data_IF_704629242040
#
_entry.id   IF_704629242040
#
_cell.length_a   1.000
_cell.length_b   1.000
_cell.length_c   1.000
_cell.angle_alpha   90.00
_cell.angle_beta   90.00
_cell.angle_gamma   90.00
#
_symmetry.space_group_name_H-M   'P 1'
#
loop_
_entity.id
_entity.type
_entity.pdbx_description
1 polymer ?
#
# COMPACT_ATOMS: atom_id res chain seq x y z
N UNK A 1 36.95 4.16 6.47
CA UNK A 1 35.14 3.22 6.11
C UNK A 1 34.40 3.72 4.97
N UNK A 2 34.38 3.89 3.91
CA UNK A 2 32.79 4.07 3.18
C UNK A 2 32.00 3.04 3.53
N UNK A 3 30.73 3.74 4.49
CA UNK A 3 29.71 2.35 4.84
C UNK A 3 28.62 2.31 3.32
N UNK A 4 28.73 0.71 3.42
CA UNK A 4 28.18 0.78 1.91
C UNK A 4 26.57 0.50 1.64
N UNK A 5 25.78 1.11 2.79
CA UNK A 5 24.80 2.00 2.73
C UNK A 5 24.35 3.07 1.87
N UNK A 6 23.46 3.41 1.25
CA UNK A 6 23.12 4.65 0.57
C UNK A 6 23.06 5.86 1.33
N UNK A 7 23.37 6.95 1.29
CA UNK A 7 23.17 8.06 2.23
C UNK A 7 22.09 9.41 1.63
N UNK A 8 20.98 9.54 2.51
CA UNK A 8 19.93 10.56 2.45
C UNK A 8 19.94 11.80 2.85
N UNK A 9 20.45 12.72 1.95
CA UNK A 9 20.43 13.88 3.08
C UNK A 9 19.02 14.84 2.75
N UNK A 10 18.73 15.20 3.86
CA UNK A 10 17.25 15.49 4.16
C UNK A 10 17.41 17.02 4.95
N UNK A 11 16.46 17.88 4.54
CA UNK A 11 16.89 18.80 5.10
C UNK A 11 15.33 19.35 5.71
N UNK A 12 15.43 20.14 6.65
CA UNK A 12 14.37 19.83 8.00
C UNK A 12 13.50 20.61 7.68
N UNK A 13 12.42 20.50 7.30
CA UNK A 13 11.25 21.91 7.34
C UNK A 13 10.41 21.73 8.48
N UNK A 14 9.67 22.81 8.35
CA UNK A 14 8.79 22.82 9.44
C UNK A 14 7.42 21.67 9.79
N UNK A 15 7.11 20.52 8.88
CA UNK A 15 6.60 19.90 9.18
C UNK A 15 7.29 18.79 9.63
N UNK A 16 8.74 18.14 9.04
CA UNK A 16 9.78 17.72 9.69
C UNK A 16 10.16 17.92 10.81
N UNK A 17 10.11 19.08 11.40
CA UNK A 17 10.35 19.48 12.95
C UNK A 17 8.99 18.69 13.32
N UNK A 18 7.98 19.70 13.05
CA UNK A 18 6.90 18.99 14.14
C UNK A 18 6.66 17.47 13.77
N UNK A 19 6.93 16.37 13.12
CA UNK A 19 6.96 15.24 13.47
C UNK A 19 7.78 14.88 14.51
N UNK A 20 8.73 15.23 14.04
CA UNK A 20 10.25 14.45 15.09
C UNK A 20 9.74 15.41 16.61
N UNK A 21 9.01 16.17 16.47
CA UNK A 21 8.68 16.65 17.99
C UNK A 21 7.78 15.97 18.88
N UNK A 22 6.73 14.91 17.71
CA UNK A 22 5.29 14.29 17.58
C UNK A 22 6.20 12.93 18.29
N UNK A 23 7.19 12.67 17.39
CA UNK A 23 7.99 11.66 17.73
C UNK A 23 8.81 11.78 18.95
N UNK A 24 9.39 12.43 19.21
CA UNK A 24 10.14 12.84 20.68
C UNK A 24 8.83 12.38 22.07
N UNK A 25 7.59 12.85 22.16
CA UNK A 25 6.86 12.51 22.53
C UNK A 25 6.53 10.98 22.69
N UNK A 26 6.55 10.55 21.81
CA UNK A 26 6.10 8.80 21.56
C UNK A 26 7.15 7.88 21.72
N UNK A 27 8.41 8.40 21.85
CA UNK A 27 9.54 7.72 21.73
C UNK A 27 10.43 8.63 22.72
N UNK A 28 9.96 9.01 23.99
CA UNK A 28 10.64 9.26 25.08
C UNK A 28 12.62 8.90 25.45
N UNK A 29 12.76 7.05 25.10
CA UNK A 29 14.03 6.56 24.98
C UNK A 29 15.11 7.49 23.71
N UNK A 30 14.58 8.41 22.75
CA UNK A 30 15.17 8.60 22.02
C UNK A 30 14.87 10.34 21.56
N UNK A 31 13.86 10.54 22.58
CA UNK A 31 13.55 11.77 22.41
C UNK A 31 14.84 13.14 22.15
N UNK A 32 16.29 12.67 22.71
CA UNK A 32 17.38 13.64 22.11
C UNK A 32 17.89 13.36 20.83
N UNK A 33 17.88 12.59 20.43
CA UNK A 33 18.67 11.81 18.47
C UNK A 33 17.55 11.68 17.46
N UNK A 34 17.31 13.44 17.03
CA UNK A 34 16.66 13.82 15.75
C UNK A 34 16.85 13.01 14.88
N UNK A 35 17.97 12.22 14.80
CA UNK A 35 18.20 11.46 13.61
C UNK A 35 17.99 9.99 13.90
N UNK A 36 18.02 9.50 15.50
CA UNK A 36 17.32 8.12 15.47
C UNK A 36 15.44 8.36 15.65
N UNK A 37 14.79 9.79 16.21
CA UNK A 37 13.76 9.63 15.67
C UNK A 37 13.14 9.69 14.37
N UNK A 38 13.90 10.63 13.64
CA UNK A 38 13.54 10.39 11.96
C UNK A 38 13.48 9.17 11.18
N UNK A 39 14.51 8.36 11.85
CA UNK A 39 14.65 6.75 11.50
C UNK A 39 13.30 6.25 11.59
N UNK A 40 13.21 5.98 13.00
CA UNK A 40 11.89 5.70 13.80
C UNK A 40 10.58 5.93 13.01
N UNK A 41 10.39 6.98 12.68
CA UNK A 41 9.07 7.36 11.65
C UNK A 41 9.22 6.94 10.18
N UNK A 42 10.36 6.92 9.50
CA UNK A 42 10.30 6.36 8.20
C UNK A 42 10.14 4.28 8.64
N UNK A 43 10.37 3.89 9.58
CA UNK A 43 10.23 2.42 9.91
C UNK A 43 8.76 2.15 10.16
N UNK A 44 8.36 3.26 11.37
CA UNK A 44 7.02 3.45 11.13
C UNK A 44 5.83 3.49 10.17
N UNK A 45 6.31 4.41 9.47
CA UNK A 45 5.75 4.71 8.20
C UNK A 45 6.28 3.38 6.85
N UNK A 46 6.42 2.82 7.13
CA UNK A 46 7.00 1.82 6.17
C UNK A 46 5.80 0.69 6.72
N UNK A 47 5.86 0.46 8.04
CA UNK A 47 5.10 -0.71 8.64
C UNK A 47 3.42 -0.56 7.99
N UNK A 48 3.32 0.91 7.97
CA UNK A 48 1.53 1.36 7.75
C UNK A 48 1.43 1.53 6.51
N UNK A 49 2.35 1.60 5.37
CA UNK A 49 2.44 1.42 4.64
C UNK A 49 2.28 -0.21 3.49
N UNK A 50 3.01 -0.81 4.20
CA UNK A 50 2.86 -2.41 4.12
C UNK A 50 1.28 -3.11 4.69
N UNK A 51 0.88 -2.60 5.53
CA UNK A 51 -0.70 -2.84 5.88
C UNK A 51 -1.37 -2.11 4.85
N UNK A 52 -1.85 -1.09 4.84
CA UNK A 52 -2.35 -0.47 3.57
C UNK A 52 -2.23 -1.16 2.16
N UNK A 53 -1.05 -1.59 1.73
CA UNK A 53 -0.80 -2.53 0.90
C UNK A 53 -2.01 -3.83 0.79
N UNK A 54 -1.46 -4.43 2.28
CA UNK A 54 -2.44 -5.51 1.91
C UNK A 54 -4.20 -5.45 2.07
N UNK A 55 -3.80 -4.67 3.00
CA UNK A 55 -5.65 -4.28 2.69
C UNK A 55 -6.49 -3.73 1.28
N UNK A 56 -5.83 -3.01 0.62
CA UNK A 56 -5.84 -2.34 -0.63
C UNK A 56 -5.63 -4.05 -1.25
N UNK A 57 -5.09 -5.28 -1.56
CA UNK A 57 -5.27 -6.28 -2.24
C UNK A 57 -6.24 -6.84 -1.85
N UNK A 58 -6.90 -7.18 -0.42
CA UNK A 58 -7.52 -8.34 0.19
C UNK A 58 -8.94 -7.65 0.01
N UNK A 59 -9.00 -6.12 -0.56
CA UNK A 59 -10.36 -5.36 -0.83
C UNK A 59 -10.40 -5.61 -2.31
N UNK A 60 -9.11 -5.72 -3.14
CA UNK A 60 -9.56 -6.16 -4.97
C UNK A 60 -10.23 -7.62 -4.60
N UNK A 61 -9.46 -8.32 -3.90
CA UNK A 61 -9.96 -10.18 -4.36
C UNK A 61 -11.22 -10.07 -3.34
N UNK A 62 -11.96 -9.18 -2.11
CA UNK A 62 -13.27 -9.36 -2.05
C UNK A 62 -14.01 -9.36 -3.35
N UNK A 63 -13.74 -8.13 -3.70
CA UNK A 63 -14.81 -7.57 -5.09
C UNK A 63 -14.54 -8.29 -6.21
N UNK A 64 -13.31 -8.87 -6.69
CA UNK A 64 -13.58 -10.50 -7.68
C UNK A 64 -14.16 -11.61 -7.21
N UNK A 65 -14.65 -12.11 -6.04
CA UNK A 65 -14.82 -13.35 -5.19
C UNK A 65 -16.65 -12.65 -5.59
N UNK A 66 -16.84 -11.32 -5.10
CA UNK A 66 -17.79 -11.05 -5.13
C UNK A 66 -18.75 -11.46 -6.76
N UNK A 67 -18.19 -10.48 -7.49
CA UNK A 67 -18.07 -10.84 -8.84
C UNK A 67 -18.29 -12.28 -9.49
N UNK A 68 -17.37 -12.90 -9.02
CA UNK A 68 -17.26 -14.23 -9.35
C UNK A 68 -18.73 -14.94 -9.63
N UNK A 69 -18.78 -16.13 -10.39
CA UNK A 69 -20.30 -16.34 -10.90
C UNK A 69 -21.32 -15.85 -9.99
N UNK A 70 -21.47 -14.40 -10.64
CA UNK A 70 -22.82 -13.68 -10.09
C UNK A 70 -23.39 -13.68 -11.35
N UNK A 71 -23.07 -14.17 -12.62
CA UNK A 71 -23.73 -14.27 -14.23
C UNK A 71 -23.82 -15.68 -14.77
N UNK A 72 -23.42 -16.70 -13.43
CA UNK A 72 -23.28 -18.16 -13.74
C UNK A 72 -25.04 -18.23 -13.78
N UNK A 73 -25.00 -19.16 -15.58
CA UNK A 73 -26.39 -19.15 -15.27
C UNK A 73 -27.05 -18.08 -16.24
N UNK A 74 -26.29 -17.13 -16.58
CA UNK A 74 -27.25 -16.05 -17.64
C UNK A 74 -27.63 -16.12 -18.52
N UNK A 75 -26.43 -17.02 -19.30
CA UNK A 75 -25.85 -17.81 -20.40
C UNK A 75 -26.50 -19.24 -20.90
N UNK A 76 -27.67 -19.13 -21.47
CA UNK A 76 -27.37 -20.45 -22.13
C UNK A 76 -26.17 -21.44 -22.67
N UNK A 77 -26.13 -22.38 -22.57
CA UNK A 77 -24.61 -23.75 -22.24
C UNK A 77 -24.03 -23.27 -24.25
N UNK A 78 -25.04 -23.01 -25.09
CA UNK A 78 -24.64 -22.64 -26.51
C UNK A 78 -24.92 -21.25 -26.99
N UNK A 79 -25.27 -20.29 -25.89
CA UNK A 79 -24.77 -19.50 -26.00
C UNK A 79 -24.05 -18.36 -27.00
N UNK A 80 -22.29 -19.01 -26.71
CA UNK A 80 -21.49 -18.13 -27.30
C UNK A 80 -21.41 -19.13 -29.16
N UNK A 81 -22.61 -20.29 -29.06
CA UNK A 81 -22.39 -20.61 -30.79
C UNK A 81 -23.07 -19.52 -31.72
N UNK A 82 -24.60 -19.32 -31.27
CA UNK A 82 -25.58 -18.86 -31.34
C UNK A 82 -25.05 -17.30 -31.43
N UNK A 83 -23.73 -16.50 -31.10
CA UNK A 83 -24.08 -15.41 -31.06
C UNK A 83 -22.80 -15.91 -32.10
N UNK A 84 -21.85 -16.61 -32.74
CA UNK A 84 -21.03 -16.30 -33.83
C UNK A 84 -21.78 -16.99 -34.60
N UNK A 85 -23.20 -17.64 -34.83
CA UNK A 85 -23.84 -17.83 -35.87
C UNK A 85 -24.77 -16.59 -36.61
N UNK A 86 -24.45 -15.40 -35.47
CA UNK A 86 -25.31 -14.44 -35.96
C UNK A 86 -24.77 -13.28 -36.91
N UNK A 87 -23.02 -13.56 -36.36
CA UNK A 87 -22.29 -12.69 -37.42
C UNK A 87 -22.28 -12.98 -38.97
N UNK A 88 -22.35 -12.44 -39.59
CA UNK A 88 -22.22 -12.31 -40.45
C UNK A 88 -20.60 -12.60 -41.19
N UNK A 89 -19.54 -13.68 -42.41
CA UNK A 89 -18.51 -13.75 -42.46
C UNK A 89 -18.06 -12.10 -42.71
#
# INVERSE_FOLDING_TARGET
MPTTLHRFTITETPAIAQAIDIAATTWPEIQNDRAALLRRIVEFGSDELQKHRVDAIEKRRALIRAGAGSMTGVFPPNAAQLLKEEWPE
#
